data_IF_415666356173
#
_entry.id   IF_415666356173
#
_cell.length_a   1.000
_cell.length_b   1.000
_cell.length_c   1.000
_cell.angle_alpha   90.00
_cell.angle_beta   90.00
_cell.angle_gamma   90.00
#
_symmetry.space_group_name_H-M   'P 1'
#
loop_
_entity.id
_entity.type
_entity.pdbx_description
1 polymer ?
#
# COMPACT_ATOMS: atom_id res chain seq x y z
N UNK A 1 -91.29 -3.66 -66.11
CA UNK A 1 -90.61 -2.58 -67.30
C UNK A 1 -89.23 -2.03 -65.91
N UNK A 2 -87.88 -2.39 -67.43
CA UNK A 2 -86.97 -1.87 -67.02
C UNK A 2 -86.42 -0.47 -66.32
N UNK A 3 -85.71 0.08 -65.65
CA UNK A 3 -85.78 1.70 -65.35
C UNK A 3 -84.61 2.19 -66.44
N UNK A 4 -84.80 3.45 -66.78
CA UNK A 4 -84.67 3.56 -68.12
C UNK A 4 -83.07 4.52 -67.68
N UNK A 5 -82.41 3.30 -67.84
CA UNK A 5 -81.03 4.31 -67.64
C UNK A 5 -80.61 4.89 -68.19
N UNK A 6 -79.55 6.12 -67.77
CA UNK A 6 -78.90 7.48 -68.83
C UNK A 6 -77.61 6.81 -68.45
N UNK A 7 -76.77 7.11 -70.09
CA UNK A 7 -75.57 6.87 -70.15
C UNK A 7 -75.10 8.00 -69.75
N UNK A 8 -74.54 8.22 -68.51
CA UNK A 8 -73.51 8.68 -68.20
C UNK A 8 -71.77 8.82 -68.56
N UNK A 9 -71.41 9.73 -69.76
CA UNK A 9 -69.94 9.49 -69.80
C UNK A 9 -69.17 10.37 -68.75
N UNK A 10 -68.78 9.20 -67.94
CA UNK A 10 -67.89 10.26 -66.77
C UNK A 10 -66.32 10.09 -67.55
N UNK A 11 -65.29 11.56 -67.70
CA UNK A 11 -64.84 12.00 -67.86
C UNK A 11 -63.56 12.49 -67.08
N UNK A 12 -62.68 12.02 -66.78
CA UNK A 12 -61.35 12.47 -65.75
C UNK A 12 -60.82 14.10 -65.97
N UNK A 13 -61.24 14.44 -65.46
CA UNK A 13 -60.74 16.31 -65.88
C UNK A 13 -58.88 16.46 -65.45
N UNK A 14 -59.08 17.10 -66.29
CA UNK A 14 -57.19 17.43 -66.50
C UNK A 14 -56.81 18.04 -65.39
N UNK A 15 -55.67 17.59 -64.42
CA UNK A 15 -55.56 18.16 -63.05
C UNK A 15 -54.06 19.23 -63.79
N UNK A 16 -53.83 20.00 -62.82
CA UNK A 16 -53.04 21.34 -63.05
C UNK A 16 -51.77 20.01 -62.31
N UNK A 17 -50.36 20.23 -62.94
CA UNK A 17 -49.29 19.79 -61.95
C UNK A 17 -48.77 20.40 -60.80
N UNK A 18 -49.12 21.65 -60.81
CA UNK A 18 -48.40 22.65 -59.83
C UNK A 18 -49.40 22.84 -58.33
N UNK A 19 -50.75 22.46 -58.61
CA UNK A 19 -51.25 22.23 -57.45
C UNK A 19 -51.14 21.76 -56.55
N UNK A 20 -51.25 21.88 -55.11
CA UNK A 20 -50.78 21.82 -53.88
C UNK A 20 -51.94 20.65 -53.67
N UNK A 21 -51.51 19.14 -52.66
CA UNK A 21 -52.96 18.44 -52.08
C UNK A 21 -54.12 19.08 -51.32
N UNK A 22 -55.11 19.15 -52.10
CA UNK A 22 -56.32 19.85 -51.18
C UNK A 22 -56.53 18.86 -50.39
N UNK A 23 -56.57 18.09 -50.05
CA UNK A 23 -57.42 16.87 -49.38
C UNK A 23 -56.26 16.90 -48.01
N UNK A 24 -57.56 17.16 -46.88
CA UNK A 24 -56.81 17.37 -45.59
C UNK A 24 -56.43 16.14 -45.08
N UNK A 25 -55.00 16.32 -44.48
CA UNK A 25 -54.13 14.99 -44.03
C UNK A 25 -55.21 14.09 -43.26
N UNK A 26 -55.35 12.36 -43.62
CA UNK A 26 -56.35 11.64 -43.01
C UNK A 26 -56.72 11.62 -41.29
N UNK A 27 -56.91 12.07 -40.55
CA UNK A 27 -56.78 11.72 -39.11
C UNK A 27 -56.85 10.15 -39.10
N UNK A 28 -56.39 9.19 -38.65
CA UNK A 28 -56.20 8.39 -38.15
C UNK A 28 -57.60 7.82 -37.58
N UNK A 29 -58.93 7.37 -37.76
CA UNK A 29 -60.44 7.31 -37.12
C UNK A 29 -59.94 6.00 -35.75
N UNK A 30 -59.54 5.55 -34.97
CA UNK A 30 -59.50 4.98 -34.08
C UNK A 30 -61.51 4.09 -34.27
N UNK A 31 -61.58 3.00 -35.02
CA UNK A 31 -62.51 2.44 -34.89
C UNK A 31 -62.48 1.72 -33.52
N UNK A 32 -63.85 2.42 -32.79
CA UNK A 32 -64.41 1.73 -31.34
C UNK A 32 -64.71 0.76 -32.12
N UNK A 33 -64.21 -1.08 -32.19
CA UNK A 33 -64.78 -2.05 -32.50
C UNK A 33 -65.66 -2.54 -31.08
N UNK A 34 -66.85 -2.80 -30.76
CA UNK A 34 -67.45 -3.38 -29.79
C UNK A 34 -66.48 -4.43 -29.60
N UNK A 35 -65.61 -4.49 -27.90
CA UNK A 35 -65.09 -5.34 -27.11
C UNK A 35 -65.17 -7.19 -28.09
N UNK A 36 -65.10 -8.19 -28.54
CA UNK A 36 -64.64 -9.45 -28.71
C UNK A 36 -65.15 -10.07 -26.90
N UNK A 37 -66.43 -10.68 -27.14
CA UNK A 37 -66.95 -11.36 -25.70
C UNK A 37 -66.01 -12.24 -25.61
N UNK A 38 -65.10 -12.15 -24.46
CA UNK A 38 -64.19 -13.56 -24.17
C UNK A 38 -65.38 -14.51 -23.21
N UNK A 39 -65.33 -15.65 -23.88
CA UNK A 39 -66.38 -16.53 -22.68
C UNK A 39 -65.52 -17.80 -22.10
N UNK A 40 -65.16 -16.86 -20.64
CA UNK A 40 -64.17 -17.99 -19.81
C UNK A 40 -65.13 -19.04 -19.19
N UNK A 41 -64.56 -20.06 -18.92
CA UNK A 41 -65.35 -20.65 -17.88
C UNK A 41 -65.37 -19.82 -16.50
N UNK A 42 -66.04 -20.04 -15.48
CA UNK A 42 -66.52 -19.54 -13.93
C UNK A 42 -65.23 -19.68 -13.35
N UNK A 43 -64.50 -18.47 -12.98
CA UNK A 43 -63.47 -17.99 -11.99
C UNK A 43 -63.32 -18.93 -10.67
N UNK A 44 -62.55 -19.89 -11.16
CA UNK A 44 -61.89 -20.55 -9.72
C UNK A 44 -61.28 -19.76 -8.69
N UNK A 45 -62.11 -19.93 -7.76
CA UNK A 45 -61.18 -19.29 -6.21
C UNK A 45 -59.98 -20.08 -6.37
N UNK A 46 -58.98 -19.23 -5.97
CA UNK A 46 -57.78 -19.38 -5.69
C UNK A 46 -57.56 -19.99 -4.29
N UNK A 47 -56.67 -20.82 -3.91
CA UNK A 47 -56.73 -21.30 -2.24
C UNK A 47 -56.04 -20.61 -1.77
N UNK A 48 -55.82 -20.08 -0.20
CA UNK A 48 -55.06 -19.28 0.20
C UNK A 48 -53.76 -20.00 0.03
N UNK A 49 -53.52 -21.07 0.23
CA UNK A 49 -52.43 -21.63 0.01
C UNK A 49 -51.25 -21.07 -0.99
N UNK A 50 -52.22 -21.13 -2.57
CA UNK A 50 -51.65 -21.63 -3.94
C UNK A 50 -51.14 -20.16 -4.00
N UNK A 51 -52.35 -18.78 -3.52
CA UNK A 51 -51.83 -17.40 -3.00
C UNK A 51 -50.67 -17.30 -2.65
N UNK A 52 -49.91 -17.69 -1.67
CA UNK A 52 -49.11 -17.37 -0.42
C UNK A 52 -47.90 -18.41 -1.48
N UNK A 53 -47.73 -19.74 -2.14
CA UNK A 53 -47.18 -19.95 -3.11
C UNK A 53 -46.34 -18.82 -4.09
N UNK A 54 -47.51 -18.36 -4.56
CA UNK A 54 -47.46 -17.31 -5.70
C UNK A 54 -47.04 -15.99 -5.06
N UNK A 55 -46.70 -15.69 -3.96
CA UNK A 55 -46.36 -14.52 -3.17
C UNK A 55 -44.75 -14.33 -3.66
N UNK A 56 -44.53 -13.70 -4.66
CA UNK A 56 -43.30 -13.36 -4.86
C UNK A 56 -42.68 -12.10 -3.98
N UNK A 57 -41.47 -12.19 -3.25
CA UNK A 57 -41.08 -11.55 -2.30
C UNK A 57 -40.46 -10.18 -2.98
N UNK A 58 -40.80 -8.87 -2.40
CA UNK A 58 -40.46 -7.64 -3.00
C UNK A 58 -39.23 -7.29 -3.17
N UNK A 59 -38.70 -7.02 -4.82
CA UNK A 59 -37.66 -6.41 -4.69
C UNK A 59 -36.76 -5.45 -4.62
N UNK A 60 -35.87 -5.36 -3.49
CA UNK A 60 -35.35 -4.38 -3.14
C UNK A 60 -33.57 -4.38 -3.74
N UNK A 61 -33.58 -3.14 -4.32
CA UNK A 61 -32.02 -3.31 -5.16
C UNK A 61 -30.86 -2.81 -4.39
N UNK A 62 -29.79 -2.61 -4.32
CA UNK A 62 -28.44 -1.94 -3.42
C UNK A 62 -28.16 -1.09 -3.86
N UNK A 63 -28.73 -0.88 -5.45
CA UNK A 63 -28.03 0.34 -5.88
C UNK A 63 -29.17 1.28 -6.14
N UNK A 64 -30.57 1.22 -6.33
CA UNK A 64 -31.07 2.06 -6.74
C UNK A 64 -32.58 2.44 -5.68
N UNK A 65 -32.94 3.27 -5.40
CA UNK A 65 -34.09 3.76 -5.01
C UNK A 65 -34.50 5.37 -5.43
N UNK A 66 -35.30 4.58 -6.62
CA UNK A 66 -35.46 6.17 -7.16
C UNK A 66 -36.74 6.70 -6.46
N UNK A 67 -38.02 5.67 -5.50
CA UNK A 67 -38.80 6.41 -4.72
C UNK A 67 -38.68 6.72 -3.59
N UNK A 68 -37.17 6.51 -3.02
CA UNK A 68 -37.02 6.97 -1.64
C UNK A 68 -37.25 6.02 -0.80
N UNK A 69 -37.77 4.95 -1.02
CA UNK A 69 -38.16 3.93 0.41
C UNK A 69 -37.49 3.92 1.50
N UNK A 70 -37.91 4.31 3.03
CA UNK A 70 -36.54 3.74 4.05
C UNK A 70 -36.78 2.26 3.98
N UNK A 71 -36.21 1.69 4.26
CA UNK A 71 -35.81 0.54 4.13
C UNK A 71 -34.75 0.24 5.27
N UNK A 72 -35.24 -0.66 6.07
CA UNK A 72 -34.28 -1.30 7.24
C UNK A 72 -32.92 -1.90 6.43
N UNK A 73 -32.06 -2.33 7.46
CA UNK A 73 -30.64 -2.52 6.78
C UNK A 73 -30.84 -3.97 6.81
N UNK A 74 -31.23 -4.78 7.49
CA UNK A 74 -31.64 -6.35 7.36
C UNK A 74 -32.30 -6.53 6.00
N UNK A 75 -32.84 -5.99 5.37
CA UNK A 75 -33.40 -5.96 3.54
C UNK A 75 -32.61 -5.69 2.75
N UNK A 76 -31.43 -4.36 3.30
CA UNK A 76 -31.07 -4.17 2.44
C UNK A 76 -29.68 -5.08 1.65
N UNK A 77 -29.34 -5.54 3.50
CA UNK A 77 -27.94 -6.19 3.63
C UNK A 77 -28.35 -7.90 2.91
N UNK A 78 -29.49 -8.08 3.43
CA UNK A 78 -30.22 -9.44 2.68
C UNK A 78 -30.13 -10.12 1.24
N UNK A 79 -30.34 -8.64 0.35
CA UNK A 79 -30.37 -8.80 -1.20
C UNK A 79 -28.45 -8.77 -1.36
N UNK A 80 -27.62 -8.87 -0.84
CA UNK A 80 -26.37 -9.35 -1.14
C UNK A 80 -26.08 -10.75 -1.38
N UNK A 81 -26.23 -11.06 -2.26
CA UNK A 81 -25.86 -12.71 -2.64
C UNK A 81 -24.73 -12.97 -2.23
N UNK A 82 -23.91 -12.34 -2.30
CA UNK A 82 -22.47 -12.34 -1.77
C UNK A 82 -21.98 -12.86 -0.21
N UNK A 83 -22.76 -12.97 0.14
CA UNK A 83 -22.94 -13.22 2.03
C UNK A 83 -23.19 -14.60 1.49
N UNK A 84 -23.08 -15.33 1.50
CA UNK A 84 -23.19 -16.56 1.21
C UNK A 84 -21.82 -17.37 1.37
N UNK A 85 -20.90 -17.26 2.26
CA UNK A 85 -20.04 -17.70 2.57
C UNK A 85 -20.10 -18.84 3.30
N UNK A 86 -20.44 -19.97 2.50
CA UNK A 86 -20.27 -21.41 2.88
C UNK A 86 -18.76 -21.97 2.07
N UNK A 87 -17.84 -20.73 2.20
CA UNK A 87 -16.65 -20.65 1.88
C UNK A 87 -16.01 -21.74 2.22
N UNK A 88 -15.80 -23.22 2.20
CA UNK A 88 -15.00 -24.00 2.41
C UNK A 88 -13.67 -23.83 2.02
N UNK A 89 -12.57 -23.82 3.24
CA UNK A 89 -11.76 -23.70 2.72
C UNK A 89 -10.84 -25.03 1.73
N UNK A 90 -10.55 -25.45 1.32
CA UNK A 90 -9.87 -26.15 0.66
C UNK A 90 -8.67 -26.65 1.01
N UNK A 91 -8.68 -28.58 1.37
CA UNK A 91 -7.88 -29.01 1.82
C UNK A 91 -6.57 -28.88 1.99
N UNK A 92 -6.20 -28.67 0.37
CA UNK A 92 -4.67 -28.31 -0.53
C UNK A 92 -3.89 -27.15 0.32
N UNK A 93 -5.12 -26.44 0.59
CA UNK A 93 -4.16 -25.07 1.26
C UNK A 93 -3.76 -25.62 2.81
N UNK A 94 -4.33 -26.52 3.84
CA UNK A 94 -3.17 -27.00 4.65
C UNK A 94 -2.32 -27.86 4.52
N UNK A 95 -2.53 -28.76 3.45
CA UNK A 95 -1.24 -29.58 2.84
C UNK A 95 -0.21 -28.99 2.59
N UNK A 96 -0.36 -27.96 1.73
CA UNK A 96 0.67 -27.02 0.98
C UNK A 96 1.05 -26.36 2.51
N UNK A 97 0.49 -25.59 3.85
CA UNK A 97 0.92 -25.09 4.87
C UNK A 97 2.24 -26.15 5.46
N UNK A 98 1.28 -27.36 5.48
CA UNK A 98 2.36 -28.20 6.36
C UNK A 98 3.13 -28.87 5.52
N UNK A 99 3.16 -29.29 3.89
CA UNK A 99 4.66 -28.76 3.33
C UNK A 99 5.84 -28.16 3.52
N UNK A 100 5.14 -26.75 3.64
CA UNK A 100 6.37 -25.96 4.19
C UNK A 100 6.78 -25.65 5.41
N UNK A 101 6.01 -26.21 6.75
CA UNK A 101 6.20 -26.34 7.77
C UNK A 101 7.74 -27.37 7.88
N UNK A 102 6.92 -28.85 6.99
CA UNK A 102 8.11 -29.62 7.01
C UNK A 102 9.13 -28.77 5.93
N UNK A 103 9.92 -28.83 5.29
CA UNK A 103 10.50 -28.22 4.69
C UNK A 103 11.48 -27.49 4.88
N UNK A 104 10.75 -26.26 6.02
CA UNK A 104 11.58 -25.11 6.73
C UNK A 104 12.43 -25.87 7.66
N UNK A 105 11.48 -26.99 8.61
CA UNK A 105 12.33 -27.86 9.54
C UNK A 105 13.44 -28.82 8.97
N UNK A 106 13.24 -29.18 8.03
CA UNK A 106 14.83 -29.73 6.98
C UNK A 106 15.56 -29.02 6.67
N UNK A 107 15.57 -27.81 6.30
CA UNK A 107 16.44 -26.86 5.99
C UNK A 107 17.02 -26.33 7.34
N UNK A 108 16.35 -25.82 8.47
CA UNK A 108 16.73 -26.04 9.32
C UNK A 108 17.84 -27.06 10.18
N UNK A 109 17.59 -27.63 9.95
CA UNK A 109 18.37 -29.20 10.47
C UNK A 109 19.39 -29.57 9.53
N UNK A 110 19.29 -29.20 8.62
CA UNK A 110 20.58 -28.91 7.33
C UNK A 110 21.34 -28.04 7.51
N UNK A 111 20.80 -26.56 7.90
CA UNK A 111 21.96 -25.46 8.31
C UNK A 111 22.38 -25.45 9.51
N UNK A 112 22.23 -26.67 10.65
CA UNK A 112 22.42 -26.69 12.10
C UNK A 112 23.82 -27.81 11.69
N UNK A 113 23.54 -28.87 10.78
CA UNK A 113 24.44 -30.15 10.62
C UNK A 113 25.37 -29.26 9.95
N UNK A 114 25.30 -28.55 9.04
CA UNK A 114 26.59 -27.36 8.32
C UNK A 114 27.14 -27.06 8.90
N UNK A 115 26.67 -26.23 10.23
CA UNK A 115 27.57 -25.20 11.01
C UNK A 115 28.02 -25.92 12.15
N UNK A 116 27.57 -27.35 12.61
CA UNK A 116 28.36 -28.12 13.46
C UNK A 116 29.28 -28.50 12.60
N UNK A 117 29.16 -29.02 11.86
CA UNK A 117 30.23 -29.48 10.44
C UNK A 117 31.55 -28.93 10.48
N UNK A 118 31.16 -27.48 10.26
CA UNK A 118 32.10 -26.24 9.67
C UNK A 118 32.42 -25.62 11.25
N UNK A 119 32.15 -25.61 12.45
CA UNK A 119 32.61 -25.51 13.57
C UNK A 119 33.29 -26.53 13.76
N UNK A 120 33.49 -28.22 13.54
CA UNK A 120 34.37 -29.03 13.87
C UNK A 120 35.70 -28.78 13.19
N UNK A 121 35.30 -28.67 11.44
CA UNK A 121 36.76 -28.34 10.66
C UNK A 121 37.47 -27.21 11.07
N UNK A 122 36.79 -26.11 11.70
CA UNK A 122 37.65 -24.63 12.02
C UNK A 122 38.38 -25.12 13.15
N UNK A 123 37.79 -25.87 14.48
CA UNK A 123 38.63 -26.63 15.25
C UNK A 123 39.31 -27.78 15.24
N UNK A 124 39.12 -28.30 14.41
CA UNK A 124 40.27 -29.22 13.92
C UNK A 124 42.01 -28.84 13.06
N UNK A 125 41.23 -27.35 12.46
CA UNK A 125 42.43 -26.28 11.59
C UNK A 125 42.91 -25.56 12.82
N UNK A 126 42.16 -25.04 13.52
CA UNK A 126 42.91 -24.48 14.62
C UNK A 126 43.88 -25.24 15.33
N UNK A 127 43.60 -26.48 15.55
CA UNK A 127 44.37 -27.16 16.58
C UNK A 127 45.91 -27.63 15.90
N UNK A 128 45.57 -28.11 14.39
CA UNK A 128 46.65 -28.26 13.33
C UNK A 128 47.74 -27.25 13.69
N UNK A 129 46.64 -25.45 13.19
CA UNK A 129 48.07 -24.74 13.60
C UNK A 129 48.61 -24.57 14.26
N UNK A 130 48.13 -24.63 15.34
CA UNK A 130 48.77 -24.57 16.96
C UNK A 130 49.71 -25.36 17.00
N UNK A 131 49.71 -26.77 16.52
CA UNK A 131 50.49 -27.98 16.38
C UNK A 131 51.63 -27.47 15.70
N UNK A 132 51.02 -26.88 14.25
CA UNK A 132 52.26 -26.17 13.19
C UNK A 132 52.87 -25.32 14.10
N UNK A 133 52.51 -24.04 14.67
CA UNK A 133 53.23 -22.99 15.32
C UNK A 133 54.13 -23.82 16.53
N UNK A 134 53.45 -24.50 17.60
CA UNK A 134 54.31 -25.06 18.35
C UNK A 134 55.54 -25.58 18.31
N UNK A 135 55.51 -26.86 17.14
CA UNK A 135 56.63 -27.25 16.64
C UNK A 135 57.58 -26.75 16.05
N UNK A 136 57.02 -25.38 15.14
CA UNK A 136 58.08 -24.26 14.75
C UNK A 136 58.95 -23.91 15.79
N UNK A 137 58.00 -23.64 16.76
CA UNK A 137 58.42 -22.81 18.18
C UNK A 137 59.41 -23.57 18.89
N UNK A 138 59.42 -25.06 18.69
CA UNK A 138 60.39 -25.41 19.25
C UNK A 138 61.51 -25.92 18.49
N UNK A 139 61.58 -26.03 16.95
CA UNK A 139 62.80 -25.97 16.20
C UNK A 139 63.74 -24.93 16.57
N UNK A 140 62.65 -23.70 16.49
CA UNK A 140 63.38 -21.86 16.54
C UNK A 140 64.28 -21.95 17.77
N UNK A 141 63.85 -22.75 19.32
CA UNK A 141 64.27 -22.80 20.34
C UNK A 141 65.55 -23.81 20.40
N UNK A 142 65.48 -24.82 19.30
CA UNK A 142 66.81 -25.79 19.23
C UNK A 142 67.35 -24.98 18.74
N UNK A 143 67.17 -24.09 17.62
CA UNK A 143 68.24 -23.37 16.66
C UNK A 143 68.87 -22.31 17.47
N UNK A 144 67.74 -21.45 18.06
CA UNK A 144 68.42 -20.93 19.24
C UNK A 144 69.11 -21.08 20.32
N UNK A 145 69.12 -22.75 20.59
CA UNK A 145 69.92 -23.02 22.11
C UNK A 145 71.35 -23.03 21.63
N UNK A 146 71.52 -22.93 20.16
CA UNK A 146 72.62 -23.43 19.76
C UNK A 146 73.24 -21.89 19.17
N UNK A 147 72.83 -20.71 19.48
CA UNK A 147 73.02 -19.28 18.88
C UNK A 147 73.27 -18.49 20.08
N UNK A 148 72.38 -18.99 21.10
CA UNK A 148 71.93 -18.19 22.08
C UNK A 148 73.01 -17.46 23.19
N UNK A 149 74.15 -18.60 23.16
CA UNK A 149 75.83 -18.37 23.97
C UNK A 149 75.95 -16.69 23.37
N UNK A 150 75.82 -16.80 21.81
CA UNK A 150 76.21 -15.65 21.35
C UNK A 150 75.54 -14.45 21.08
N UNK A 151 74.46 -14.50 21.08
CA UNK A 151 73.35 -13.27 20.96
C UNK A 151 72.59 -12.81 22.24
N UNK A 152 73.04 -13.49 23.55
CA UNK A 152 72.38 -13.35 24.81
C UNK A 152 73.70 -12.17 25.05
N UNK A 153 75.21 -12.42 24.91
CA UNK A 153 76.02 -11.28 24.79
C UNK A 153 75.83 -10.16 24.14
N UNK A 154 75.19 -10.38 22.90
CA UNK A 154 74.78 -8.74 22.19
C UNK A 154 73.63 -8.25 22.50
N UNK A 155 72.57 -8.92 23.40
CA UNK A 155 71.38 -8.36 24.03
C UNK A 155 71.51 -7.51 25.08
N UNK A 156 72.67 -8.52 25.73
CA UNK A 156 73.25 -8.10 26.90
C UNK A 156 74.20 -6.22 26.78
N UNK A 157 74.89 -6.13 25.52
CA UNK A 157 75.37 -4.99 25.24
C UNK A 157 74.11 -3.80 24.48
N UNK A 158 73.08 -4.73 24.18
CA UNK A 158 72.09 -3.39 24.01
C UNK A 158 71.20 -2.75 24.70
N UNK A 159 71.05 -3.92 25.92
CA UNK A 159 70.52 -3.20 27.31
C UNK A 159 71.53 -1.54 27.65
N UNK A 160 72.92 -1.87 27.84
CA UNK A 160 73.38 -0.66 28.00
C UNK A 160 73.31 0.68 27.08
N UNK A 161 73.00 0.35 25.98
CA UNK A 161 72.52 1.82 25.24
C UNK A 161 72.00 2.33 25.50
N UNK A 162 72.36 3.82 25.53
CA UNK A 162 71.76 4.89 25.82
C UNK A 162 70.46 5.31 25.25
N UNK A 163 69.84 6.32 25.52
CA UNK A 163 68.49 6.46 24.90
C UNK A 163 68.94 7.39 23.55
N UNK A 164 69.99 8.39 23.10
CA UNK A 164 70.38 8.88 22.50
C UNK A 164 70.79 8.27 20.94
N UNK A 165 72.12 6.85 21.47
CA UNK A 165 72.13 5.81 20.77
C UNK A 165 71.23 5.61 19.77
N UNK A 166 70.02 5.04 20.42
CA UNK A 166 68.90 4.15 20.48
C UNK A 166 68.12 5.05 19.17
N UNK A 167 67.91 6.44 19.16
CA UNK A 167 67.85 7.23 18.25
C UNK A 167 68.69 7.84 17.09
N UNK A 168 69.71 8.00 17.75
CA UNK A 168 70.79 7.38 16.37
C UNK A 168 70.67 6.63 15.60
N UNK A 169 70.50 5.51 16.02
CA UNK A 169 69.77 3.74 15.38
C UNK A 169 68.55 3.92 14.76
N UNK A 170 67.42 4.49 14.90
CA UNK A 170 66.17 4.68 13.93
C UNK A 170 65.34 4.20 14.49
N UNK A 171 65.55 3.64 15.54
CA UNK A 171 64.61 2.37 16.48
C UNK A 171 63.59 3.26 17.03
N UNK A 172 62.56 3.70 16.19
CA UNK A 172 61.47 4.57 16.95
C UNK A 172 60.46 3.79 16.31
N UNK A 173 59.35 3.06 16.82
CA UNK A 173 58.10 3.53 16.00
C UNK A 173 57.44 4.52 15.74
N UNK A 174 57.38 4.15 14.48
CA UNK A 174 56.65 5.90 14.06
C UNK A 174 54.92 5.48 14.01
N UNK A 175 54.85 6.28 15.00
CA UNK A 175 52.43 6.49 14.61
C UNK A 175 52.08 6.61 13.43
N UNK A 176 51.34 5.99 12.67
CA UNK A 176 51.08 5.61 11.18
C UNK A 176 50.45 7.05 11.24
N UNK A 177 50.79 8.46 10.84
CA UNK A 177 49.58 9.00 10.61
C UNK A 177 48.87 9.09 9.13
N UNK A 178 47.34 8.74 9.95
CA UNK A 178 46.19 8.99 8.63
C UNK A 178 46.06 10.29 8.08
N UNK A 179 46.27 10.38 6.71
CA UNK A 179 46.72 11.46 5.75
C UNK A 179 45.28 11.67 5.23
N UNK A 180 44.08 11.07 5.07
CA UNK A 180 42.96 11.12 5.12
C UNK A 180 41.92 11.63 5.97
N UNK A 181 41.16 12.70 5.37
CA UNK A 181 39.48 13.22 6.00
C UNK A 181 38.73 12.08 6.36
N UNK A 182 38.25 11.91 7.56
CA UNK A 182 37.24 11.29 8.17
C UNK A 182 36.09 11.32 7.51
N UNK A 183 35.86 11.74 7.33
CA UNK A 183 34.50 12.95 5.78
C UNK A 183 34.43 11.94 5.17
N UNK A 184 35.30 11.50 4.60
CA UNK A 184 35.39 10.31 3.25
C UNK A 184 35.51 9.02 2.83
N UNK A 185 35.57 8.64 4.59
CA UNK A 185 35.36 7.22 5.03
C UNK A 185 33.27 7.17 5.46
N UNK A 186 33.11 8.33 5.92
CA UNK A 186 31.27 8.46 6.08
C UNK A 186 30.33 8.50 4.79
N UNK A 187 31.12 8.42 3.57
CA UNK A 187 30.08 9.06 2.62
C UNK A 187 30.54 7.68 1.82
N UNK A 188 29.82 6.81 2.35
CA UNK A 188 29.44 6.07 1.34
C UNK A 188 29.91 5.65 0.03
N UNK A 189 30.92 5.16 0.11
CA UNK A 189 31.98 5.13 -2.00
C UNK A 189 31.08 3.81 -2.36
N UNK A 190 30.36 3.16 -2.15
CA UNK A 190 29.87 1.61 -2.68
C UNK A 190 28.21 1.73 -2.79
N UNK A 191 27.29 2.76 -2.71
CA UNK A 191 26.31 2.76 -2.75
C UNK A 191 25.32 2.56 -3.84
N UNK A 192 26.41 2.47 -4.83
CA UNK A 192 26.49 2.57 -6.82
C UNK A 192 26.01 1.36 -7.27
N UNK A 193 26.16 0.23 -7.38
CA UNK A 193 26.09 -0.67 -7.91
C UNK A 193 24.86 -1.71 -8.17
N UNK A 194 24.15 -0.72 -8.38
CA UNK A 194 22.78 -1.57 -8.80
C UNK A 194 22.56 -1.68 -10.27
N UNK A 195 21.59 -2.54 -10.62
CA UNK A 195 21.31 -2.58 -12.37
C UNK A 195 20.30 -1.33 -13.39
N UNK A 196 20.33 -0.07 -12.48
CA UNK A 196 19.95 1.11 -12.77
C UNK A 196 21.15 1.86 -13.67
N UNK A 197 20.82 2.42 -14.72
CA UNK A 197 21.32 3.79 -15.71
C UNK A 197 21.42 4.94 -14.71
N UNK A 198 20.72 5.44 -13.65
CA UNK A 198 20.97 6.77 -12.49
C UNK A 198 21.35 5.73 -11.06
N UNK A 199 22.18 6.71 -10.67
CA UNK A 199 22.23 6.37 -9.94
C UNK A 199 21.75 7.52 -8.51
N UNK A 200 21.28 8.84 -9.08
CA UNK A 200 20.80 9.75 -8.16
C UNK A 200 19.14 9.95 -9.01
N UNK A 201 18.49 9.96 -8.18
CA UNK A 201 16.76 10.12 -8.71
C UNK A 201 16.18 11.22 -9.01
N UNK A 202 15.49 11.65 -9.93
CA UNK A 202 15.76 13.14 -10.47
C UNK A 202 15.09 13.98 -9.83
N UNK A 203 14.30 14.03 -8.94
CA UNK A 203 12.88 14.80 -8.18
C UNK A 203 13.49 14.29 -6.35
N UNK A 204 13.99 15.47 -5.42
CA UNK A 204 14.55 15.41 -4.55
C UNK A 204 13.03 15.11 -3.44
N UNK A 205 11.97 14.54 -4.13
CA UNK A 205 10.79 14.47 -3.03
C UNK A 205 10.43 12.84 -2.73
N UNK A 206 11.15 11.89 -3.67
CA UNK A 206 11.56 10.60 -3.44
C UNK A 206 12.78 10.57 -2.90
N UNK A 207 13.59 11.33 -3.14
CA UNK A 207 14.86 11.14 -1.98
C UNK A 207 15.05 11.69 -0.22
N UNK A 208 13.58 11.93 0.13
CA UNK A 208 13.34 12.42 1.23
C UNK A 208 12.08 11.92 1.97
N UNK A 209 12.36 11.73 3.06
CA UNK A 209 11.74 10.78 3.56
C UNK A 209 10.58 11.26 4.24
N UNK A 210 10.91 13.00 4.95
CA UNK A 210 9.74 13.88 4.90
C UNK A 210 9.90 15.25 4.68
N UNK A 211 8.98 15.57 3.90
CA UNK A 211 9.36 17.43 3.27
C UNK A 211 8.83 18.28 4.06
N UNK A 212 8.08 18.09 5.18
CA UNK A 212 7.78 18.74 6.79
C UNK A 212 8.26 18.29 7.54
N UNK A 213 8.83 18.90 9.02
CA UNK A 213 8.55 18.10 9.91
C UNK A 213 8.15 19.46 11.20
N UNK A 214 7.63 19.53 11.90
CA UNK A 214 7.08 20.54 12.72
C UNK A 214 8.16 19.86 14.31
N UNK A 215 9.03 21.11 14.86
CA UNK A 215 9.85 20.30 16.24
C UNK A 215 9.13 21.31 16.76
N UNK A 216 8.30 20.87 17.97
CA UNK A 216 7.87 21.79 18.95
C UNK A 216 9.02 22.07 19.83
N UNK A 217 10.12 21.50 19.70
CA UNK A 217 11.59 22.36 20.26
C UNK A 217 11.82 23.25 19.53
N UNK A 218 11.61 23.67 18.34
CA UNK A 218 12.22 24.63 17.67
C UNK A 218 11.55 25.94 18.08
N UNK A 219 9.75 25.51 18.21
CA UNK A 219 8.84 26.53 18.37
C UNK A 219 8.75 27.02 19.90
N UNK A 220 9.44 26.11 20.41
CA UNK A 220 9.74 26.52 22.26
C UNK A 220 10.67 27.78 22.30
N UNK A 221 11.40 27.39 21.63
CA UNK A 221 12.74 28.48 21.50
C UNK A 221 12.56 29.61 20.78
N UNK A 222 11.99 29.49 19.85
CA UNK A 222 11.55 30.90 18.66
C UNK A 222 10.64 32.01 19.74
N UNK A 223 10.02 31.23 20.30
CA UNK A 223 9.09 31.95 21.62
C UNK A 223 9.86 32.93 22.77
N UNK A 224 11.04 32.74 22.66
CA UNK A 224 11.82 33.24 23.58
C UNK A 224 12.57 34.72 23.52
N UNK A 225 12.17 34.57 21.97
CA UNK A 225 13.42 35.61 21.23
C UNK A 225 12.81 36.96 20.54
N UNK A 226 11.45 36.93 20.80
CA UNK A 226 10.50 38.26 20.42
C UNK A 226 9.47 38.57 21.08
N UNK A 227 9.88 38.18 22.49
CA UNK A 227 9.61 39.29 23.93
C UNK A 227 9.70 41.01 24.35
N UNK A 228 9.92 41.30 22.97
CA UNK A 228 10.25 42.81 23.00
C UNK A 228 9.22 43.54 22.05
N UNK A 229 8.35 43.65 21.57
CA UNK A 229 7.30 44.26 20.91
C UNK A 229 5.89 44.11 20.60
N UNK A 230 5.41 43.96 21.94
CA UNK A 230 4.39 44.19 22.14
C UNK A 230 3.28 44.97 22.01
N UNK A 231 2.27 45.07 21.08
CA UNK A 231 1.58 46.02 20.72
C UNK A 231 0.23 46.62 22.09
N UNK A 232 0.56 47.63 22.14
CA UNK A 232 -0.20 48.19 23.33
C UNK A 232 -1.73 48.09 23.40
N UNK A 233 -2.66 47.29 23.68
CA UNK A 233 -3.84 47.62 23.18
C UNK A 233 -4.82 46.09 23.59
N UNK A 234 -3.89 44.94 23.64
CA UNK A 234 -4.71 43.59 23.97
C UNK A 234 -4.55 43.40 25.80
N UNK A 235 -5.12 44.19 25.98
CA UNK A 235 -5.99 43.62 27.73
C UNK A 235 -7.15 43.10 27.72
N UNK A 236 -6.95 41.62 28.61
CA UNK A 236 -8.44 41.29 28.25
C UNK A 236 -7.83 39.36 27.40
N UNK A 237 -7.68 38.45 27.60
CA UNK A 237 -8.51 37.25 28.09
C UNK A 237 -7.09 36.12 28.08
N UNK A 238 -7.02 36.12 29.63
CA UNK A 238 -6.05 34.90 30.23
C UNK A 238 -7.33 33.75 30.10
N UNK A 239 -7.13 33.35 29.38
CA UNK A 239 -8.29 31.76 28.96
C UNK A 239 -7.94 31.06 28.12
N UNK A 240 -7.05 30.46 27.91
CA UNK A 240 -6.62 28.86 27.19
C UNK A 240 -8.07 28.15 27.21
N UNK A 241 -9.12 28.28 26.30
CA UNK A 241 -10.24 27.35 26.33
C UNK A 241 -9.44 26.46 25.34
N UNK A 242 -9.09 25.20 25.39
CA UNK A 242 -9.13 23.99 24.31
C UNK A 242 -10.18 23.80 23.29
N UNK A 243 -10.62 24.73 22.22
CA UNK A 243 -11.82 24.48 21.68
C UNK A 243 -11.20 22.94 21.20
N UNK A 244 -12.55 22.58 21.68
CA UNK A 244 -12.68 20.46 20.90
C UNK A 244 -14.01 20.61 20.23
N UNK A 245 -14.05 20.54 18.92
CA UNK A 245 -15.71 20.66 18.02
C UNK A 245 -15.14 21.70 16.79
N UNK A 246 -15.61 21.51 15.43
CA UNK A 246 -15.87 22.02 14.25
C UNK A 246 -16.86 23.38 14.96
N UNK A 247 -17.28 24.41 14.31
CA UNK A 247 -18.32 25.43 14.79
C UNK A 247 -19.38 25.06 14.22
N UNK A 248 -20.72 25.51 15.03
CA UNK A 248 -21.91 25.16 14.67
C UNK A 248 -22.58 26.05 14.04
N UNK A 249 -23.26 26.36 13.26
CA UNK A 249 -24.26 27.76 12.84
C UNK A 249 -25.58 27.15 13.62
N UNK A 250 -26.16 28.22 14.21
CA UNK A 250 -27.53 28.38 14.56
C UNK A 250 -28.39 29.14 13.20
N UNK A 251 -28.97 28.96 12.84
CA UNK A 251 -29.74 29.63 11.75
C UNK A 251 -31.11 30.44 12.10
N UNK A 252 -31.13 31.86 12.79
CA UNK A 252 -31.83 32.75 13.50
C UNK A 252 -33.05 32.75 12.66
N UNK A 253 -34.20 32.56 13.79
CA UNK A 253 -35.73 33.29 13.46
C UNK A 253 -36.04 33.71 13.06
N UNK A 254 -36.99 34.14 11.76
CA UNK A 254 -37.68 35.18 11.31
C UNK A 254 -38.93 35.87 12.09
N UNK A 255 -38.75 36.86 12.45
CA UNK A 255 -40.15 37.07 13.21
C UNK A 255 -40.80 37.74 12.05
N UNK A 256 -42.54 37.75 12.09
CA UNK A 256 -42.85 38.65 10.54
C UNK A 256 -43.55 39.92 11.42
N UNK A 257 -43.15 40.88 10.09
CA UNK A 257 -44.24 41.72 11.12
C UNK A 257 -45.33 42.05 11.07
N UNK A 258 -45.97 42.79 11.79
CA UNK A 258 -47.30 43.03 11.99
C UNK A 258 -47.58 43.97 10.97
#
# INVERSE_FOLDING_TARGET
MPPKGQLIQVRQAKKDPLQPSKARRHKEMVIDEDPIVVLHREPKKLSKEEAAEWKLPSLVSAWKNQRGYIMPLAQRVATDALQREDAAWSEKHVDNADAIRAAESNVAAEMKQRADLKEAAESAAQREKEDRLRAAAAKLALNLGESSAARMRDANRDRHRDISEKVALGQRPAASTSKFDPRLFTKDKDSGHGPGMYSRPMFKSHAVDKLYSVSDRSWAEGARHEASKAFEGAEGVSGAVKRKGPVAFEKGDKRAPE
#
